data_IF_618448619362
#
_entry.id   IF_618448619362
#
_cell.length_a   1.000
_cell.length_b   1.000
_cell.length_c   1.000
_cell.angle_alpha   90.00
_cell.angle_beta   90.00
_cell.angle_gamma   90.00
#
_symmetry.space_group_name_H-M   'P 1'
#
loop_
_entity.id
_entity.type
_entity.pdbx_description
1 polymer ?
#
# COMPACT_ATOMS: atom_id res chain seq x y z
N UNK A 1 2.52 19.90 22.75
CA UNK A 1 2.57 18.53 22.22
C UNK A 1 2.22 18.58 20.59
N UNK A 2 3.12 17.94 19.95
CA UNK A 2 3.46 17.95 18.46
C UNK A 2 2.11 17.27 18.39
N UNK A 3 1.21 17.21 17.10
CA UNK A 3 -0.30 16.90 16.92
C UNK A 3 0.55 15.63 15.62
N UNK A 4 0.10 14.13 16.10
CA UNK A 4 0.20 13.24 14.89
C UNK A 4 -0.59 13.27 13.62
N UNK A 5 0.03 13.37 12.97
CA UNK A 5 -0.70 13.06 11.70
C UNK A 5 -1.71 12.30 11.93
N UNK A 6 -2.82 12.07 11.34
CA UNK A 6 -3.38 10.89 11.31
C UNK A 6 -2.81 9.43 10.44
N UNK A 7 -3.19 8.93 10.42
CA UNK A 7 -3.03 7.40 10.52
C UNK A 7 -3.90 7.57 9.20
N UNK A 8 -3.29 7.12 8.09
CA UNK A 8 -3.80 6.36 6.74
C UNK A 8 -4.47 5.21 6.66
N UNK A 9 -5.67 5.08 6.59
CA UNK A 9 -6.55 3.81 6.34
C UNK A 9 -7.21 3.59 5.43
N UNK A 10 -7.06 3.14 4.39
CA UNK A 10 -8.12 2.87 3.13
C UNK A 10 -8.00 1.54 2.76
N UNK A 11 -8.22 1.31 1.59
CA UNK A 11 -8.31 0.34 0.34
C UNK A 11 -7.59 0.76 -0.49
N UNK A 12 -6.53 -0.23 -1.39
CA UNK A 12 -5.86 0.21 -2.48
C UNK A 12 -6.24 -1.02 -3.26
N UNK A 13 -6.25 -0.67 -4.93
CA UNK A 13 -6.52 -2.13 -5.76
C UNK A 13 -5.26 -2.08 -6.95
N UNK A 14 -4.51 -2.99 -7.01
CA UNK A 14 -3.52 -3.21 -7.48
C UNK A 14 -3.74 -3.27 -9.20
N UNK A 15 -3.36 -2.07 -9.90
CA UNK A 15 -3.98 -2.34 -11.09
C UNK A 15 -2.94 -2.93 -11.99
N UNK A 16 -1.68 -2.70 -11.49
CA UNK A 16 -0.55 -3.37 -12.85
C UNK A 16 0.83 -3.64 -11.58
N UNK A 17 1.42 -4.88 -12.27
CA UNK A 17 2.48 -5.17 -11.32
C UNK A 17 3.68 -4.97 -12.18
N UNK A 18 4.78 -4.16 -11.99
CA UNK A 18 5.83 -3.63 -12.73
C UNK A 18 7.29 -4.48 -12.32
N UNK A 19 7.44 -5.37 -13.30
CA UNK A 19 8.86 -6.05 -13.42
C UNK A 19 8.45 -7.25 -12.09
N UNK A 20 9.97 -7.83 -11.26
CA UNK A 20 9.19 -9.07 -10.37
C UNK A 20 9.15 -8.29 -8.96
N UNK A 21 7.99 -8.76 -9.00
CA UNK A 21 7.40 -8.58 -7.64
C UNK A 21 7.60 -10.04 -6.22
N UNK A 22 8.62 -9.45 -5.40
CA UNK A 22 8.83 -10.29 -4.33
C UNK A 22 7.90 -10.45 -2.87
N UNK A 23 7.03 -9.28 -3.29
CA UNK A 23 5.91 -9.17 -2.32
C UNK A 23 4.70 -10.13 -2.54
N UNK A 24 4.51 -10.62 -3.96
CA UNK A 24 3.46 -11.47 -4.10
C UNK A 24 2.10 -10.34 -4.45
N UNK A 25 2.13 -9.32 -4.64
CA UNK A 25 0.99 -8.81 -4.99
C UNK A 25 0.46 -9.13 -6.29
N UNK A 26 -0.78 -9.09 -6.39
CA UNK A 26 -1.30 -9.24 -8.22
C UNK A 26 -2.29 -8.40 -8.73
N UNK A 27 -2.38 -8.32 -9.79
CA UNK A 27 -3.17 -6.87 -10.43
C UNK A 27 -4.21 -7.43 -10.26
N UNK A 28 -5.46 -6.89 -9.89
CA UNK A 28 -6.83 -6.62 -9.97
C UNK A 28 -7.38 -6.96 -8.42
N UNK A 29 -6.19 -7.17 -7.10
CA UNK A 29 -6.39 -7.83 -6.05
C UNK A 29 -6.65 -6.04 -5.25
N UNK A 30 -7.54 -6.30 -4.07
CA UNK A 30 -7.49 -5.38 -3.06
C UNK A 30 -6.98 -5.54 -1.86
N UNK A 31 -5.90 -4.58 -1.34
CA UNK A 31 -5.18 -4.55 -0.28
C UNK A 31 -5.59 -3.52 0.88
N UNK A 32 -5.12 -4.07 2.04
CA UNK A 32 -5.57 -3.12 3.07
C UNK A 32 -4.06 -2.20 3.48
N UNK A 33 -4.66 -0.80 4.02
CA UNK A 33 -4.08 -0.11 4.52
C UNK A 33 -4.74 0.39 5.83
N UNK A 34 -3.87 -0.23 6.91
CA UNK A 34 -3.99 0.29 8.57
C UNK A 34 -2.95 0.67 8.79
N UNK A 35 -3.29 1.96 9.85
CA UNK A 35 -2.46 3.02 10.18
C UNK A 35 -1.14 3.05 9.41
N UNK A 36 -1.61 3.38 7.98
CA UNK A 36 -0.48 4.00 7.48
C UNK A 36 0.72 2.78 7.17
N UNK A 37 0.02 1.35 7.28
CA UNK A 37 0.88 0.39 6.78
C UNK A 37 0.21 -0.42 5.64
N UNK A 38 0.85 -0.73 5.02
CA UNK A 38 0.65 -1.53 3.71
C UNK A 38 -0.07 -3.18 3.82
N UNK A 39 -0.82 -3.67 4.25
CA UNK A 39 -0.67 -5.10 4.49
C UNK A 39 -0.45 -6.20 3.25
N UNK A 40 0.74 -6.54 3.47
CA UNK A 40 1.09 -7.29 2.43
C UNK A 40 0.30 -8.73 2.01
N UNK A 41 0.30 -9.31 0.79
CA UNK A 41 -0.45 -10.45 0.64
C UNK A 41 -0.14 -11.56 1.22
N UNK A 42 1.30 -11.61 2.01
CA UNK A 42 1.83 -13.09 3.06
C UNK A 42 1.03 -12.76 4.64
N UNK A 43 0.06 -11.17 4.78
CA UNK A 43 -0.97 -11.27 5.90
C UNK A 43 0.60 -10.50 6.83
N UNK A 44 1.56 -9.93 6.52
CA UNK A 44 2.34 -8.92 7.43
C UNK A 44 2.24 -7.88 6.94
N UNK A 45 2.60 -6.32 7.95
CA UNK A 45 2.35 -5.33 7.19
C UNK A 45 3.96 -4.92 6.84
N UNK A 46 4.00 -3.94 5.93
CA UNK A 46 5.34 -3.46 5.37
C UNK A 46 5.91 -2.37 6.19
N UNK A 47 7.09 -2.34 6.07
CA UNK A 47 7.90 -1.62 7.41
C UNK A 47 7.53 -0.21 7.56
N UNK A 48 7.69 0.06 6.02
CA UNK A 48 7.31 1.56 5.52
C UNK A 48 6.35 2.28 5.91
N UNK A 49 6.11 3.72 6.29
CA UNK A 49 4.50 3.97 6.70
C UNK A 49 4.22 4.70 5.00
N UNK A 50 2.85 5.01 4.71
CA UNK A 50 2.53 5.35 3.30
C UNK A 50 1.28 6.49 4.02
N UNK A 51 1.35 7.62 3.44
CA UNK A 51 0.53 8.88 3.66
C UNK A 51 -0.40 8.89 2.21
N UNK A 52 0.03 9.13 1.31
CA UNK A 52 -0.71 9.14 -0.22
C UNK A 52 -0.26 7.67 -0.70
N UNK A 53 -1.02 8.08 -2.45
CA UNK A 53 -1.01 6.80 -3.23
C UNK A 53 0.12 6.61 -4.07
N UNK A 54 0.67 8.34 -4.20
CA UNK A 54 1.78 8.40 -4.77
C UNK A 54 3.05 7.29 -3.85
N UNK A 55 3.05 8.17 -2.88
CA UNK A 55 4.39 7.02 -2.28
C UNK A 55 4.18 5.94 -1.82
N UNK A 56 3.35 5.03 -2.16
CA UNK A 56 2.85 4.15 -2.18
C UNK A 56 3.46 3.47 -3.52
N UNK A 57 3.51 4.17 -4.52
CA UNK A 57 3.72 3.22 -6.24
C UNK A 57 4.92 3.42 -5.87
N UNK A 58 5.92 4.50 -5.36
CA UNK A 58 7.23 4.72 -5.55
C UNK A 58 7.90 3.84 -4.82
N UNK A 59 7.41 3.22 -3.53
CA UNK A 59 8.29 2.28 -2.86
C UNK A 59 7.87 0.20 -3.47
N UNK A 60 6.35 0.53 -4.13
CA UNK A 60 6.58 -0.58 -4.50
C UNK A 60 6.64 -0.78 -6.48
N UNK A 61 6.83 -1.89 -7.05
CA UNK A 61 6.98 -2.03 -8.44
C UNK A 61 6.17 -2.45 -8.82
N UNK A 62 4.91 -1.77 -8.64
CA UNK A 62 3.35 -1.90 -8.90
C UNK A 62 2.92 -0.49 -8.59
N UNK A 63 1.82 -0.97 -9.69
CA UNK A 63 0.65 0.73 -9.39
C UNK A 63 -0.58 0.25 -8.68
N UNK A 64 -0.90 1.22 -7.84
CA UNK A 64 -2.31 0.94 -6.62
C UNK A 64 -2.98 2.28 -7.29
N UNK A 65 -3.94 2.14 -7.04
CA UNK A 65 -4.96 3.30 -6.93
C UNK A 65 -5.94 3.09 -5.53
N UNK A 66 -6.50 4.39 -5.07
CA UNK A 66 -7.21 3.92 -3.78
C UNK A 66 -8.62 3.18 -4.31
N UNK A 67 -9.09 2.57 -3.36
CA UNK A 67 -10.66 2.20 -3.60
C UNK A 67 -11.14 2.59 -2.31
N UNK A 68 -12.90 3.17 -2.46
CA UNK A 68 -13.62 3.30 -1.14
C UNK A 68 -13.99 2.41 -0.96
#
# INVERSE_FOLDING_TARGET
>A
MPKSKPKWNTKVKCIEVLGIDRTGFEAGKTYDIINSHLVLPNGNESYGTYDCIEKLNECFYAVFEEVE
#
